data_IF_426722495512
#
_entry.id   IF_426722495512
#
_cell.length_a   1.000
_cell.length_b   1.000
_cell.length_c   1.000
_cell.angle_alpha   90.00
_cell.angle_beta   90.00
_cell.angle_gamma   90.00
#
_symmetry.space_group_name_H-M   'P 1'
#
loop_
_entity.id
_entity.type
_entity.pdbx_description
1 polymer ?
#
# COMPACT_ATOMS: atom_id res chain seq x y z
N UNK A 1 -8.33 -8.38 9.85
CA UNK A 1 -9.51 -9.28 9.00
C UNK A 1 -9.89 -7.48 8.67
N UNK A 2 -10.03 -7.64 7.41
CA UNK A 2 -10.66 -6.73 6.21
C UNK A 2 -12.36 -5.92 6.56
N UNK A 3 -13.17 -7.25 7.27
CA UNK A 3 -14.30 -6.14 7.71
C UNK A 3 -14.03 -5.58 8.92
N UNK A 4 -12.82 -5.68 9.64
CA UNK A 4 -12.77 -5.11 11.07
C UNK A 4 -12.36 -3.58 10.99
N UNK A 5 -12.63 -2.45 11.53
CA UNK A 5 -12.06 -1.70 11.15
C UNK A 5 -12.43 -0.40 12.32
N UNK A 6 -11.68 0.31 13.16
CA UNK A 6 -11.64 0.54 14.70
C UNK A 6 -12.25 2.36 13.97
N UNK A 7 -13.02 2.88 13.43
CA UNK A 7 -13.32 4.36 12.77
C UNK A 7 -13.19 5.63 13.56
N UNK A 8 -14.12 5.25 15.08
CA UNK A 8 -13.67 6.00 15.73
C UNK A 8 -12.84 6.42 16.19
N UNK A 9 -11.23 5.02 16.45
CA UNK A 9 -10.13 5.42 16.72
C UNK A 9 -9.33 6.45 16.01
N UNK A 10 -9.91 6.32 14.73
CA UNK A 10 -8.95 7.55 13.09
C UNK A 10 -10.47 8.49 13.34
N UNK A 11 -11.35 8.92 13.89
CA UNK A 11 -12.20 9.78 13.74
C UNK A 11 -12.91 10.18 12.15
N UNK A 12 -13.03 8.71 11.50
CA UNK A 12 -14.08 8.18 10.77
C UNK A 12 -15.19 8.44 11.38
N UNK A 13 -15.96 8.94 10.19
CA UNK A 13 -17.94 8.63 10.65
C UNK A 13 -18.36 7.20 9.80
N UNK A 14 -19.26 6.72 11.10
CA UNK A 14 -19.86 4.98 10.40
C UNK A 14 -20.09 5.47 8.71
N UNK A 15 -20.73 6.15 7.98
CA UNK A 15 -21.32 6.10 7.26
C UNK A 15 -19.72 6.45 5.85
N UNK A 16 -19.13 7.09 6.22
CA UNK A 16 -17.56 7.15 5.66
C UNK A 16 -16.90 5.86 5.62
N UNK A 17 -16.86 5.41 6.89
CA UNK A 17 -16.39 4.06 7.14
C UNK A 17 -16.77 2.72 6.41
N UNK A 18 -18.08 2.68 6.30
CA UNK A 18 -19.13 1.57 5.31
C UNK A 18 -18.29 1.76 3.81
N UNK A 19 -18.48 2.93 3.14
CA UNK A 19 -18.10 3.36 2.03
C UNK A 19 -16.45 3.13 1.50
N UNK A 20 -15.56 3.25 2.69
CA UNK A 20 -14.16 3.06 2.25
C UNK A 20 -13.74 1.66 2.26
N UNK A 21 -12.78 2.19 0.84
CA UNK A 21 -12.07 0.18 0.69
C UNK A 21 -11.44 0.00 1.90
N UNK A 22 -11.85 -1.31 2.08
CA UNK A 22 -10.46 -2.09 2.64
C UNK A 22 -9.03 -1.93 3.23
N UNK A 23 -8.54 -1.89 1.83
CA UNK A 23 -7.26 -1.43 1.64
C UNK A 23 -6.71 -0.20 2.37
N UNK A 24 -8.07 1.19 2.50
CA UNK A 24 -7.19 2.50 2.89
C UNK A 24 -7.28 1.83 4.30
N UNK A 25 -8.63 1.32 4.96
CA UNK A 25 -8.68 1.07 6.31
C UNK A 25 -7.08 0.41 6.81
N UNK A 26 -6.72 -0.49 6.34
CA UNK A 26 -5.54 -1.51 6.50
C UNK A 26 -4.22 -1.15 6.46
N UNK A 27 -4.29 -0.17 5.25
CA UNK A 27 -2.60 0.74 5.20
C UNK A 27 -3.05 1.83 6.37
N UNK A 28 -4.08 2.29 6.76
CA UNK A 28 -4.20 3.09 8.02
C UNK A 28 -3.21 2.77 9.06
N UNK A 29 -4.07 1.46 9.64
CA UNK A 29 -3.85 0.88 10.54
C UNK A 29 -2.18 -0.02 10.66
N UNK A 30 -1.62 0.00 9.51
CA UNK A 30 -0.20 -0.63 9.13
C UNK A 30 0.93 0.69 9.38
N UNK A 31 0.27 1.73 8.99
CA UNK A 31 1.46 2.40 8.63
C UNK A 31 1.37 3.54 10.27
N UNK A 32 0.20 3.27 11.36
CA UNK A 32 0.22 3.70 12.63
C UNK A 32 1.23 2.43 13.30
N UNK A 33 0.99 1.50 13.16
CA UNK A 33 1.88 0.38 13.98
C UNK A 33 3.19 0.27 13.49
N UNK A 34 3.23 0.83 11.89
CA UNK A 34 4.72 1.26 11.67
C UNK A 34 5.36 2.14 12.56
N UNK A 35 4.59 3.03 12.64
CA UNK A 35 5.16 4.10 13.43
C UNK A 35 5.63 3.91 15.20
N UNK A 36 4.47 3.05 15.52
CA UNK A 36 4.87 2.88 17.12
C UNK A 36 5.68 2.12 16.92
N UNK A 37 6.33 0.77 16.23
CA UNK A 37 6.90 -0.38 16.01
C UNK A 37 8.53 0.69 15.72
N UNK A 38 9.04 1.65 15.13
CA UNK A 38 9.85 2.73 14.97
C UNK A 38 9.97 3.45 16.49
N UNK A 39 9.15 3.20 17.61
CA UNK A 39 9.21 3.82 18.51
C UNK A 39 8.94 5.61 18.46
N UNK A 40 7.78 5.98 17.76
CA UNK A 40 7.53 7.09 17.45
C UNK A 40 6.09 7.13 17.77
N UNK A 41 5.70 8.49 18.59
CA UNK A 41 4.20 8.83 18.77
C UNK A 41 3.51 8.81 17.31
N UNK A 42 2.66 8.57 16.88
CA UNK A 42 2.34 9.08 15.68
C UNK A 42 2.06 10.51 15.32
N UNK A 43 1.52 11.09 16.57
CA UNK A 43 0.41 12.31 16.30
C UNK A 43 1.84 13.41 16.85
N UNK A 44 2.84 12.63 17.20
CA UNK A 44 4.19 13.74 17.05
C UNK A 44 4.44 14.45 15.77
N UNK A 45 4.70 13.98 14.87
CA UNK A 45 4.72 13.91 13.29
C UNK A 45 4.31 14.87 12.62
N UNK A 46 2.82 15.69 13.51
CA UNK A 46 2.19 17.08 13.00
C UNK A 46 3.06 18.18 12.76
N UNK A 47 2.32 18.33 11.32
CA UNK A 47 3.23 19.77 10.77
C UNK A 47 5.17 19.34 9.98
N UNK A 48 4.92 17.65 10.10
CA UNK A 48 6.72 17.21 9.55
C UNK A 48 6.69 17.36 7.79
N UNK A 49 7.88 17.38 7.86
CA UNK A 49 7.69 16.54 6.22
C UNK A 49 8.00 15.24 6.02
N UNK A 50 6.88 14.15 6.48
CA UNK A 50 7.14 12.89 6.80
C UNK A 50 6.19 12.91 4.92
N UNK A 51 6.88 12.00 4.38
CA UNK A 51 6.09 11.74 2.95
C UNK A 51 5.44 10.22 3.55
N UNK A 52 4.41 10.01 2.62
CA UNK A 52 3.69 8.41 2.65
C UNK A 52 3.25 7.92 1.35
N UNK A 53 4.06 6.53 0.83
CA UNK A 53 4.00 6.21 -0.47
C UNK A 53 3.44 4.71 -0.28
N UNK A 54 2.25 4.83 -0.97
CA UNK A 54 1.57 3.34 -1.14
C UNK A 54 1.47 2.81 -2.54
N UNK A 55 1.78 1.00 -2.29
CA UNK A 55 1.39 0.19 -3.46
C UNK A 55 0.13 -0.10 -3.41
N UNK A 56 -0.96 0.04 -4.33
CA UNK A 56 -1.91 -0.59 -4.29
C UNK A 56 -2.37 -0.58 -5.66
N UNK A 57 -3.32 -1.20 -6.02
CA UNK A 57 -3.95 -1.92 -7.86
C UNK A 57 -5.29 -2.12 -7.93
N UNK A 58 -5.89 -2.53 -7.05
CA UNK A 58 -7.60 -3.17 -7.51
C UNK A 58 -8.48 -2.56 -6.87
N UNK A 59 -9.28 -1.77 -7.30
CA UNK A 59 -10.68 -1.34 -7.29
C UNK A 59 -12.21 -2.42 -6.56
N UNK A 60 -11.52 -3.91 -6.01
CA UNK A 60 -12.41 -4.69 -6.17
C UNK A 60 -13.70 -3.96 -4.97
N UNK A 61 -13.41 -3.48 -3.94
CA UNK A 61 -14.10 -2.93 -2.88
C UNK A 61 -15.29 -1.83 -3.90
N UNK A 62 -14.82 -0.94 -4.50
CA UNK A 62 -16.03 -0.34 -5.75
C UNK A 62 -16.90 -1.01 -6.32
N UNK A 63 -16.41 -2.35 -7.39
CA UNK A 63 -17.02 -3.25 -7.96
C UNK A 63 -18.03 -3.77 -6.93
N UNK A 64 -18.40 -3.91 -5.90
CA UNK A 64 -18.92 -4.31 -5.23
C UNK A 64 -20.26 -3.45 -4.89
N UNK A 65 -19.77 -2.48 -4.15
CA UNK A 65 -20.60 -1.76 -4.07
C UNK A 65 -21.20 -1.31 -5.11
N UNK A 66 -21.12 -0.65 -6.41
CA UNK A 66 -21.93 -0.43 -7.72
C UNK A 66 -22.52 -1.87 -8.16
N UNK A 67 -22.69 -2.68 -7.66
CA UNK A 67 -23.14 -4.02 -8.20
C UNK A 67 -24.10 -3.97 -6.72
N UNK A 68 -24.26 -3.66 -5.85
CA UNK A 68 -25.03 -3.69 -4.53
C UNK A 68 -25.84 -2.43 -4.38
N UNK A 69 -25.54 -1.65 -6.00
CA UNK A 69 -26.65 -0.74 -5.74
C UNK A 69 -26.27 0.97 -5.17
N UNK A 70 -25.28 0.72 -4.97
CA UNK A 70 -24.49 2.09 -4.17
C UNK A 70 -24.56 3.11 -5.13
N UNK A 71 -25.51 4.35 -4.67
CA UNK A 71 -25.52 5.44 -5.19
C UNK A 71 -24.38 6.21 -4.64
N UNK A 72 -23.92 7.16 -6.50
CA UNK A 72 -23.49 8.31 -5.99
C UNK A 72 -23.07 8.92 -4.87
N UNK A 73 -21.97 8.93 -3.75
CA UNK A 73 -21.76 9.94 -2.86
C UNK A 73 -20.47 10.41 -2.72
N UNK A 74 -20.33 11.87 -2.21
CA UNK A 74 -18.92 12.18 -1.69
C UNK A 74 -18.41 11.27 -1.26
N UNK A 75 -18.49 10.55 0.05
CA UNK A 75 -17.83 9.48 0.77
C UNK A 75 -17.50 8.03 -0.95
N UNK A 76 -18.35 8.06 -1.37
CA UNK A 76 -17.99 6.98 -2.03
C UNK A 76 -16.43 7.10 -3.27
N UNK A 77 -16.26 8.10 -3.63
CA UNK A 77 -15.32 8.78 -3.95
C UNK A 77 -13.83 8.87 -2.98
N UNK A 78 -13.92 9.24 -2.58
CA UNK A 78 -12.79 9.30 -1.45
C UNK A 78 -11.93 8.11 -0.74
N UNK A 79 -13.32 7.27 -0.89
CA UNK A 79 -13.29 5.69 -0.41
C UNK A 79 -12.44 4.83 -1.18
N UNK A 80 -12.42 5.16 -2.32
CA UNK A 80 -12.81 4.28 -3.59
C UNK A 80 -11.17 4.65 -4.65
N UNK A 81 -10.63 6.16 -4.34
CA UNK A 81 -9.85 6.14 -5.41
C UNK A 81 -8.53 5.70 -4.46
N UNK A 82 -7.42 5.33 -5.17
CA UNK A 82 -6.02 4.83 -4.95
C UNK A 82 -5.13 6.16 -4.50
N UNK A 83 -5.55 7.20 -4.97
CA UNK A 83 -4.86 8.53 -4.49
C UNK A 83 -4.85 8.84 -2.80
N UNK A 84 -5.86 8.22 -2.37
CA UNK A 84 -6.74 8.57 -1.00
C UNK A 84 -5.88 7.43 -0.20
N UNK A 85 -5.27 6.08 -0.46
CA UNK A 85 -4.64 5.13 0.64
C UNK A 85 -3.49 6.23 1.25
N UNK A 86 -2.65 7.15 0.38
CA UNK A 86 -1.45 7.34 1.44
C UNK A 86 -1.85 8.65 1.87
N UNK A 87 -3.01 9.63 1.27
CA UNK A 87 -3.43 10.80 1.74
C UNK A 87 -4.36 11.02 2.76
N UNK A 88 -5.10 9.36 3.35
CA UNK A 88 -5.99 9.71 4.25
C UNK A 88 -4.46 9.39 5.70
N UNK A 89 -3.31 8.97 5.45
CA UNK A 89 -2.80 8.98 6.44
C UNK A 89 -1.70 9.90 7.00
N UNK A 90 -1.45 10.66 5.48
CA UNK A 90 -1.47 12.34 5.20
C UNK A 90 -2.42 13.17 6.23
N UNK A 91 -3.12 13.05 5.95
CA UNK A 91 -4.03 14.04 6.25
C UNK A 91 -4.65 13.93 7.60
N UNK A 92 -4.43 12.21 8.74
CA UNK A 92 -4.80 12.15 9.84
C UNK A 92 -3.54 12.93 10.53
N UNK A 93 -2.61 12.77 9.97
CA UNK A 93 -1.32 12.52 11.09
C UNK A 93 -0.83 14.38 10.67
N UNK A 94 -1.37 14.83 9.41
CA UNK A 94 -1.19 16.36 9.40
C UNK A 94 0.27 16.52 9.07
N UNK A 95 0.38 15.64 8.21
CA UNK A 95 1.92 15.42 7.34
C UNK A 95 2.15 16.01 6.09
N UNK A 96 3.12 16.74 5.99
CA UNK A 96 3.40 17.91 4.87
C UNK A 96 4.66 17.53 3.32
N UNK A 97 4.79 16.06 3.88
CA UNK A 97 5.95 15.21 2.77
C UNK A 97 4.88 14.64 1.62
N UNK A 98 5.76 14.41 0.38
CA UNK A 98 5.17 13.79 -0.39
C UNK A 98 4.29 12.39 -0.49
N UNK A 99 3.05 12.67 -0.66
CA UNK A 99 1.51 11.29 -0.96
C UNK A 99 1.63 10.84 -2.20
N UNK A 100 2.37 10.00 -2.40
CA UNK A 100 2.23 9.26 -3.59
C UNK A 100 1.71 7.70 -3.79
N UNK A 101 0.41 7.58 -4.61
CA UNK A 101 -0.05 6.08 -4.35
C UNK A 101 0.44 5.77 -6.44
N UNK A 102 1.02 4.03 -6.31
CA UNK A 102 1.67 3.90 -7.49
C UNK A 102 0.99 2.25 -7.78
N UNK A 103 0.87 2.29 -9.12
CA UNK A 103 0.18 1.04 -9.87
C UNK A 103 0.83 0.50 -10.46
N UNK A 104 2.21 -0.23 -10.27
CA UNK A 104 2.87 -1.44 -11.29
C UNK A 104 2.48 -2.49 -10.77
N UNK A 105 1.44 -2.93 -10.96
CA UNK A 105 1.05 -4.43 -10.88
C UNK A 105 1.45 -5.08 -9.31
N UNK A 106 2.39 -6.21 -9.35
CA UNK A 106 3.17 -7.37 -8.36
C UNK A 106 4.21 -6.53 -8.22
N UNK A 107 4.80 -5.42 -8.83
CA UNK A 107 6.11 -4.51 -8.27
C UNK A 107 5.48 -3.05 -7.59
N UNK A 108 4.25 -2.53 -7.44
CA UNK A 108 3.71 -1.50 -6.62
C UNK A 108 4.19 -0.94 -5.59
N UNK A 109 4.45 -2.31 -4.67
CA UNK A 109 5.32 -1.55 -2.79
C UNK A 109 6.54 -1.32 -3.67
N UNK A 110 7.31 -1.72 -4.36
CA UNK A 110 9.28 -1.93 -4.37
C UNK A 110 9.14 -0.59 -4.97
N UNK A 111 8.22 -0.19 -6.08
CA UNK A 111 8.46 0.80 -6.49
C UNK A 111 8.55 2.15 -5.78
N UNK A 112 7.02 1.54 -4.49
CA UNK A 112 6.80 2.74 -4.06
C UNK A 112 8.00 3.24 -2.60
N UNK A 113 8.66 2.00 -2.41
CA UNK A 113 9.82 2.07 -1.72
C UNK A 113 11.08 2.74 -2.82
N UNK A 114 11.37 2.83 -3.91
CA UNK A 114 12.66 3.22 -4.54
C UNK A 114 11.99 4.73 -4.65
N UNK A 115 10.86 5.11 -4.87
CA UNK A 115 10.63 6.38 -4.77
C UNK A 115 10.83 7.00 -3.62
N UNK A 116 9.92 6.96 -2.43
CA UNK A 116 10.96 7.09 -0.88
C UNK A 116 12.00 7.41 -0.76
N UNK A 117 12.58 6.19 -1.04
CA UNK A 117 14.59 6.27 -0.77
C UNK A 117 14.88 7.38 -1.92
N UNK A 118 14.03 7.74 -3.36
CA UNK A 118 15.29 9.36 -3.83
C UNK A 118 14.46 9.96 -3.04
N UNK A 119 13.29 10.10 -2.69
CA UNK A 119 12.38 11.57 -1.99
C UNK A 119 13.36 11.80 -1.08
N UNK A 120 13.81 10.87 -0.12
CA UNK A 120 14.71 11.21 1.06
C UNK A 120 15.98 11.57 0.95
N UNK A 121 16.62 10.92 -0.40
CA UNK A 121 17.73 11.20 -0.84
C UNK A 121 18.10 12.86 -1.21
N UNK A 122 16.80 13.02 -2.10
CA UNK A 122 16.57 14.32 -2.61
C UNK A 122 16.48 15.08 -1.92
N UNK A 123 15.78 15.06 0.30
CA UNK A 123 15.52 15.95 0.86
C UNK A 123 14.09 16.25 0.71
N UNK A 124 13.34 15.75 -0.09
CA UNK A 124 11.81 16.17 -0.33
C UNK A 124 11.27 15.80 1.16
N UNK A 125 11.48 14.85 1.77
CA UNK A 125 10.85 14.29 2.59
C UNK A 125 12.25 14.14 3.90
N UNK A 126 11.94 14.07 5.10
CA UNK A 126 12.78 13.61 6.34
C UNK A 126 12.50 12.45 7.19
N UNK A 127 11.73 12.13 6.86
CA UNK A 127 10.81 10.17 7.27
C UNK A 127 9.98 9.95 5.95
N UNK A 128 9.85 8.75 5.90
CA UNK A 128 8.94 8.05 5.05
C UNK A 128 7.89 6.70 5.26
N UNK A 129 7.04 7.19 5.28
CA UNK A 129 6.07 5.70 5.50
C UNK A 129 5.94 4.95 4.19
N UNK A 130 6.31 4.04 4.25
CA UNK A 130 6.27 3.35 2.68
C UNK A 130 5.85 2.32 2.46
N UNK A 131 4.73 1.39 2.03
CA UNK A 131 4.26 -0.06 2.70
C UNK A 131 3.37 -0.16 0.90
N UNK A 132 2.69 -1.50 1.04
CA UNK A 132 1.14 -1.67 -0.27
C UNK A 132 0.25 -2.44 0.42
N UNK A 133 -0.21 -2.44 -0.45
CA UNK A 133 -2.11 -3.13 0.10
C UNK A 133 -2.43 -4.14 -0.94
N UNK A 134 -3.08 -5.47 -0.49
CA UNK A 134 -3.70 -5.90 -1.39
C UNK A 134 -5.27 -6.58 -0.79
N UNK A 135 -6.28 -6.26 -1.36
CA UNK A 135 -7.79 -7.15 -0.28
C UNK A 135 -8.24 -8.19 -1.91
N UNK A 136 -8.54 -9.08 -1.37
CA UNK A 136 -9.30 -10.01 -2.73
C UNK A 136 -10.59 -9.65 -2.30
N UNK A 137 -11.62 -9.24 -2.31
CA UNK A 137 -12.68 -9.14 -2.41
C UNK A 137 -14.13 -9.35 -3.27
N UNK A 138 -13.63 -10.11 -4.62
CA UNK A 138 -14.91 -10.61 -5.37
C UNK A 138 -13.73 -11.81 -5.61
N UNK A 139 -14.66 -12.44 -6.96
CA UNK A 139 -13.88 -13.21 -7.79
C UNK A 139 -13.48 -13.18 -8.92
N UNK A 140 -13.91 -11.83 -9.63
CA UNK A 140 -14.00 -11.30 -10.79
C UNK A 140 -12.44 -11.48 -11.19
N UNK A 141 -11.89 -10.90 -10.64
CA UNK A 141 -10.17 -11.19 -10.87
C UNK A 141 -9.29 -12.52 -10.84
N UNK A 142 -9.65 -13.69 -9.69
CA UNK A 142 -9.95 -15.17 -9.81
C UNK A 142 -10.10 -15.40 -11.36
N UNK A 143 -11.22 -15.30 -11.68
CA UNK A 143 -11.91 -15.97 -13.04
C UNK A 143 -10.63 -14.96 -14.11
N UNK A 144 -10.49 -14.14 -14.27
CA UNK A 144 -9.72 -13.63 -15.38
C UNK A 144 -8.75 -13.56 -15.61
N UNK A 145 -7.69 -14.24 -14.19
CA UNK A 145 -6.18 -14.58 -14.55
C UNK A 145 -6.41 -15.96 -14.17
N UNK A 146 -7.47 -16.93 -14.14
CA UNK A 146 -7.57 -18.31 -14.58
C UNK A 146 -7.90 -18.47 -15.94
N UNK A 147 -8.72 -17.85 -16.57
CA UNK A 147 -8.65 -17.43 -18.06
C UNK A 147 -7.33 -17.18 -18.87
N UNK A 148 -7.05 -16.58 -18.14
CA UNK A 148 -5.28 -16.18 -18.57
C UNK A 148 -4.25 -17.02 -18.47
N UNK A 149 -4.86 -18.39 -17.73
CA UNK A 149 -3.69 -19.16 -17.24
C UNK A 149 -2.36 -18.98 -16.38
N UNK A 150 -2.91 -17.70 -15.78
CA UNK A 150 -1.84 -17.59 -14.68
C UNK A 150 -1.67 -17.69 -13.55
N UNK A 151 -2.89 -18.90 -12.92
CA UNK A 151 -3.00 -19.39 -11.70
C UNK A 151 -2.68 -20.79 -12.07
N UNK A 152 -1.81 -21.10 -10.77
CA UNK A 152 -1.09 -22.39 -10.20
C UNK A 152 -2.97 -23.35 -10.18
N UNK A 153 -2.94 -24.09 -10.65
CA UNK A 153 -4.11 -25.44 -11.17
C UNK A 153 -4.06 -26.31 -9.15
N UNK A 154 -2.58 -26.29 -9.00
CA UNK A 154 -2.31 -26.62 -7.78
C UNK A 154 -2.36 -25.93 -6.12
N UNK A 155 -2.58 -24.85 -6.45
CA UNK A 155 -2.96 -23.98 -5.34
C UNK A 155 -1.56 -23.46 -4.60
N UNK A 156 -0.41 -23.79 -5.32
CA UNK A 156 0.51 -23.04 -4.82
C UNK A 156 1.97 -22.22 -5.80
N UNK A 157 2.00 -21.74 -5.09
CA UNK A 157 3.38 -21.25 -6.03
C UNK A 157 4.68 -22.40 -5.81
N UNK A 158 5.30 -22.31 -6.70
CA UNK A 158 6.42 -23.49 -6.58
C UNK A 158 7.68 -22.36 -7.29
N UNK A 159 7.82 -21.29 -6.40
CA UNK A 159 8.80 -20.26 -6.56
C UNK A 159 10.56 -20.89 -6.89
N UNK A 160 10.97 -20.67 -8.13
CA UNK A 160 12.37 -21.61 -8.88
C UNK A 160 12.29 -22.65 -8.89
N UNK A 161 11.03 -23.59 -8.43
CA UNK A 161 10.91 -24.62 -9.10
C UNK A 161 10.57 -24.95 -10.71
N UNK A 162 11.13 -25.88 -11.13
CA UNK A 162 10.93 -26.68 -12.71
C UNK A 162 9.16 -27.27 -12.82
N UNK A 163 8.67 -27.54 -11.72
CA UNK A 163 7.31 -27.52 -11.91
C UNK A 163 6.19 -26.68 -11.87
N UNK A 164 6.89 -25.43 -11.75
CA UNK A 164 6.22 -24.40 -11.69
C UNK A 164 5.55 -23.91 -13.14
N UNK A 165 3.35 -23.39 -12.16
CA UNK A 165 2.45 -23.90 -13.13
C UNK A 165 1.52 -22.97 -13.19
N UNK A 166 1.79 -21.66 -12.55
CA UNK A 166 1.54 -20.33 -12.10
C UNK A 166 1.66 -20.08 -10.84
N UNK A 167 1.03 -18.63 -10.10
CA UNK A 167 0.65 -17.94 -9.08
C UNK A 167 -0.54 -18.64 -8.65
N UNK A 168 -0.39 -18.14 -6.68
CA UNK A 168 -1.70 -18.20 -6.30
C UNK A 168 -1.70 -16.43 -5.55
N UNK A 169 -3.04 -16.09 -6.21
CA UNK A 169 -3.20 -14.66 -5.13
C UNK A 169 -3.57 -14.69 -4.01
N UNK A 170 -2.99 -13.69 -3.07
CA UNK A 170 -2.96 -13.27 -1.90
C UNK A 170 -3.40 -11.84 -1.31
N UNK A 171 -3.61 -11.79 0.00
CA UNK A 171 -4.23 -10.80 0.21
C UNK A 171 -2.55 -10.23 1.42
N UNK A 172 -2.63 -8.86 1.84
CA UNK A 172 -1.75 -8.67 2.41
C UNK A 172 -1.92 -6.90 2.88
N UNK A 173 -1.03 -6.38 4.00
CA UNK A 173 -1.17 -5.55 3.76
C UNK A 173 0.38 -5.14 5.25
N UNK A 174 1.40 -3.90 4.43
CA UNK A 174 2.67 -3.76 4.83
C UNK A 174 3.34 -2.72 4.98
N UNK A 175 3.72 -2.10 6.42
CA UNK A 175 4.48 -0.44 5.83
C UNK A 175 5.45 -0.71 6.52
N UNK A 176 6.46 0.07 6.40
CA UNK A 176 8.15 0.46 7.05
C UNK A 176 7.89 1.66 7.51
N UNK A 177 8.89 2.18 8.14
CA UNK A 177 9.31 3.69 8.05
C UNK A 177 10.84 3.59 8.03
N UNK A 178 11.06 4.21 6.85
CA UNK A 178 12.39 4.91 6.62
C UNK A 178 13.33 6.14 6.85
N UNK A 179 14.29 6.56 7.28
CA UNK A 179 15.06 7.43 7.36
C UNK A 179 16.28 7.48 6.68
N UNK A 180 17.19 8.54 6.12
CA UNK A 180 18.35 8.74 6.43
C UNK A 180 19.29 7.93 7.69
N UNK A 181 20.33 7.05 7.22
CA UNK A 181 20.83 6.66 7.94
C UNK A 181 21.53 7.17 9.11
N UNK A 182 21.99 8.43 8.52
CA UNK A 182 22.84 9.29 9.55
C UNK A 182 21.83 9.88 10.25
N UNK A 183 20.71 10.87 9.85
CA UNK A 183 19.51 11.35 10.72
C UNK A 183 18.90 10.08 11.84
N UNK A 184 18.80 8.90 11.46
CA UNK A 184 18.29 7.75 12.50
C UNK A 184 19.19 7.65 13.57
N UNK A 185 20.69 7.21 12.99
CA UNK A 185 21.67 7.23 14.29
C UNK A 185 22.24 8.36 15.00
N UNK A 186 21.90 9.76 14.34
CA UNK A 186 21.44 10.30 14.96
C UNK A 186 20.45 11.25 16.23
N UNK A 187 19.41 10.45 15.82
CA UNK A 187 18.07 10.27 16.42
C UNK A 187 18.69 9.40 17.41
N UNK A 188 19.12 8.16 17.20
CA UNK A 188 19.20 7.39 18.60
C UNK A 188 17.62 6.28 17.90
N UNK A 189 17.54 6.01 16.61
CA UNK A 189 16.51 5.12 16.44
C UNK A 189 17.16 3.80 16.29
N UNK A 190 16.38 3.05 16.61
CA UNK A 190 16.82 1.55 16.23
C UNK A 190 16.39 1.24 14.60
N UNK A 191 17.70 0.82 14.37
CA UNK A 191 17.47 0.55 12.74
C UNK A 191 17.44 -0.84 12.90
N UNK A 192 16.54 -1.31 11.83
CA UNK A 192 16.40 -3.26 11.75
C UNK A 192 16.76 -3.15 10.37
N UNK A 193 17.37 -2.75 9.31
CA UNK A 193 18.13 -2.73 8.45
C UNK A 193 18.06 -1.55 7.57
N UNK A 194 19.10 -1.61 6.35
CA UNK A 194 19.52 -0.33 5.59
C UNK A 194 19.28 -0.68 4.27
N UNK A 195 18.31 0.20 3.21
CA UNK A 195 18.57 -0.39 2.38
C UNK A 195 19.73 0.69 1.10
N UNK A 196 20.64 -0.54 0.97
CA UNK A 196 21.64 0.02 0.12
C UNK A 196 21.40 0.22 -0.89
N UNK A 197 20.78 0.05 -1.77
CA UNK A 197 20.47 0.45 -3.13
C UNK A 197 19.01 -0.06 -3.77
N UNK A 198 18.35 0.88 -4.72
CA UNK A 198 16.92 0.75 -5.26
C UNK A 198 17.37 1.04 -6.84
N UNK A 199 16.99 -0.18 -7.55
CA UNK A 199 16.60 0.28 -8.97
C UNK A 199 15.14 0.14 -9.83
N UNK A 200 14.50 0.54 -10.66
CA UNK A 200 13.33 0.62 -11.59
C UNK A 200 13.34 0.53 -13.02
N UNK A 201 13.30 -0.68 -13.47
CA UNK A 201 13.32 -1.20 -15.11
C UNK A 201 12.35 -1.82 -15.82
N UNK A 202 12.33 -1.63 -16.96
CA UNK A 202 11.32 -2.56 -17.31
C UNK A 202 11.84 -3.53 -18.35
N UNK A 203 11.38 -4.73 -18.60
CA UNK A 203 12.28 -5.76 -19.81
C UNK A 203 11.89 -5.39 -20.95
N UNK A 204 11.27 -4.48 -21.28
CA UNK A 204 11.09 -4.27 -22.56
C UNK A 204 10.42 -4.93 -23.47
N UNK A 205 10.78 -5.50 -24.62
CA UNK A 205 10.01 -6.56 -25.75
C UNK A 205 10.33 -8.18 -25.03
N UNK A 206 9.20 -8.65 -24.98
CA UNK A 206 9.27 -10.24 -24.58
C UNK A 206 8.10 -10.86 -25.54
N UNK A 207 8.07 -12.27 -25.45
CA UNK A 207 7.20 -12.52 -26.21
C UNK A 207 5.56 -12.51 -26.62
N UNK A 208 5.01 -12.47 -24.59
CA UNK A 208 3.78 -11.91 -24.28
C UNK A 208 3.73 -10.37 -23.72
N UNK A 209 2.70 -9.69 -23.32
CA UNK A 209 2.68 -8.58 -22.62
C UNK A 209 3.57 -8.95 -21.00
N UNK A 210 2.17 -10.15 -20.54
CA UNK A 210 2.50 -11.20 -19.16
C UNK A 210 3.80 -11.90 -19.05
N UNK A 211 4.44 -12.50 -20.13
CA UNK A 211 5.38 -13.45 -20.41
C UNK A 211 6.89 -12.63 -19.64
#
# INVERSE_FOLDING_TARGET
DAGRFDAAFFGIGPREAELMDPQQRLFLEASWAALEDSGRNPLSLRGSRTGVFAGVSLHDHLHRLQNGGAVPVGHLATGNVHAIVPNRVSHLLDLHGPSEAFDTACSSSLVALHRAVMALRAGECDLAIVGGVNALLTPFWFAAFDNAGMLSARGRCATFDASADGYVRGEGVGAVVLRRLRDALDGGDTVHGVVSGTAVAHGGHAHSLTA
#
